data_IF_642452536773
#
_entry.id   IF_642452536773
#
_cell.length_a   1.000
_cell.length_b   1.000
_cell.length_c   1.000
_cell.angle_alpha   90.00
_cell.angle_beta   90.00
_cell.angle_gamma   90.00
#
_symmetry.space_group_name_H-M   'P 1'
#
loop_
_entity.id
_entity.type
_entity.pdbx_description
1 polymer ?
#
# COMPACT_ATOMS: atom_id res chain seq x y z
N UNK A 1 -17.17 38.91 -22.07
CA UNK A 1 -16.17 38.24 -21.73
C UNK A 1 -15.36 38.06 -20.39
N UNK A 2 -15.10 37.57 -19.72
CA UNK A 2 -14.37 37.60 -18.82
C UNK A 2 -12.58 37.75 -18.98
N UNK A 3 -11.83 39.14 -18.25
CA UNK A 3 -10.76 39.26 -18.69
C UNK A 3 -10.09 37.92 -17.56
N UNK A 4 -9.13 37.10 -18.47
CA UNK A 4 -8.29 36.02 -17.57
C UNK A 4 -7.63 36.48 -17.06
N UNK A 5 -7.53 36.21 -15.56
CA UNK A 5 -6.56 36.90 -14.71
C UNK A 5 -5.15 36.42 -14.96
N UNK A 6 -4.12 36.90 -14.97
CA UNK A 6 -2.56 36.65 -15.45
C UNK A 6 -2.35 35.83 -14.26
N UNK A 7 -2.03 34.10 -14.88
CA UNK A 7 -1.42 33.44 -13.73
C UNK A 7 -0.55 33.70 -12.94
N UNK A 8 -0.20 33.57 -12.01
CA UNK A 8 0.94 33.61 -10.83
C UNK A 8 2.19 33.11 -11.26
N UNK A 9 3.25 33.58 -10.86
CA UNK A 9 4.48 33.42 -11.07
C UNK A 9 4.91 31.60 -11.05
N UNK A 10 3.99 31.37 -9.77
CA UNK A 10 4.40 30.11 -9.16
C UNK A 10 3.39 29.03 -9.96
N UNK A 11 2.09 29.59 -10.51
CA UNK A 11 1.61 28.78 -11.48
C UNK A 11 1.92 28.73 -13.03
N UNK A 12 2.51 28.86 -13.50
CA UNK A 12 3.61 29.32 -14.76
C UNK A 12 4.91 28.63 -14.56
N UNK A 13 5.65 28.10 -13.44
CA UNK A 13 6.83 27.34 -13.04
C UNK A 13 6.17 25.50 -12.84
N UNK A 14 4.72 25.92 -12.06
CA UNK A 14 4.41 24.55 -11.82
C UNK A 14 3.70 23.82 -13.18
N UNK A 15 3.08 25.09 -14.27
CA UNK A 15 2.84 24.35 -15.24
C UNK A 15 3.74 23.59 -16.06
N UNK A 16 5.39 24.34 -16.20
CA UNK A 16 6.60 23.95 -16.73
C UNK A 16 7.00 22.40 -16.92
N UNK A 17 6.64 22.73 -14.95
CA UNK A 17 7.23 21.25 -14.33
C UNK A 17 6.48 20.37 -14.73
N UNK A 18 4.96 20.20 -14.81
CA UNK A 18 3.85 19.32 -15.35
C UNK A 18 4.57 19.20 -16.79
N UNK A 19 4.14 19.61 -18.06
CA UNK A 19 4.94 20.21 -18.92
C UNK A 19 6.16 18.98 -19.10
N UNK A 20 7.15 19.28 -18.83
CA UNK A 20 8.40 18.31 -18.64
C UNK A 20 8.38 17.31 -18.40
N UNK A 21 7.40 16.78 -17.28
CA UNK A 21 7.39 15.54 -16.48
C UNK A 21 6.41 15.14 -18.01
N UNK A 22 5.29 15.33 -18.85
CA UNK A 22 4.54 14.97 -19.46
C UNK A 22 5.56 14.80 -20.62
N UNK A 23 5.89 14.81 -20.98
CA UNK A 23 7.38 14.73 -22.09
C UNK A 23 7.96 13.75 -22.03
N UNK A 24 8.65 13.64 -20.28
CA UNK A 24 9.81 12.55 -20.11
C UNK A 24 8.41 11.37 -20.19
N UNK A 25 7.54 11.22 -19.81
CA UNK A 25 6.76 10.27 -19.30
C UNK A 25 6.09 9.57 -20.90
N UNK A 26 6.04 10.43 -21.99
CA UNK A 26 5.64 9.94 -23.39
C UNK A 26 7.11 9.60 -23.83
N UNK A 27 8.59 9.99 -23.86
CA UNK A 27 9.45 9.09 -24.22
C UNK A 27 10.12 7.67 -23.71
N UNK A 28 9.57 7.62 -22.90
CA UNK A 28 9.71 6.59 -21.80
C UNK A 28 8.14 5.62 -22.20
N UNK A 29 7.43 5.91 -23.29
CA UNK A 29 6.47 5.33 -23.55
C UNK A 29 5.44 4.80 -22.76
N UNK A 30 5.20 5.55 -21.63
CA UNK A 30 4.01 5.38 -20.49
C UNK A 30 3.06 5.74 -21.15
N UNK A 31 3.07 6.67 -21.32
CA UNK A 31 1.47 7.79 -21.95
C UNK A 31 1.14 7.23 -23.08
N UNK A 32 0.20 6.59 -23.74
CA UNK A 32 -0.35 6.66 -24.68
C UNK A 32 -1.32 7.64 -24.58
N UNK A 33 -1.49 8.11 -25.69
CA UNK A 33 -2.57 9.32 -25.96
C UNK A 33 -4.00 9.01 -25.61
N UNK A 34 -4.69 9.67 -24.74
CA UNK A 34 -6.01 8.45 -24.39
C UNK A 34 -7.26 9.05 -25.98
N UNK A 35 -7.94 7.20 -26.21
CA UNK A 35 -8.29 6.85 -27.14
C UNK A 35 -9.91 8.20 -26.76
N UNK A 36 -10.12 9.01 -27.78
CA UNK A 36 -11.78 9.39 -27.58
C UNK A 36 -12.76 8.29 -26.81
N UNK A 37 -13.29 8.20 -26.11
CA UNK A 37 -13.90 7.50 -25.50
C UNK A 37 -14.76 6.22 -26.16
N UNK A 38 -14.18 5.01 -26.13
CA UNK A 38 -15.24 3.99 -26.71
C UNK A 38 -15.94 3.95 -25.44
N UNK A 39 -17.23 3.39 -25.69
CA UNK A 39 -18.87 2.76 -25.39
C UNK A 39 -18.26 1.44 -24.51
N UNK A 40 -19.14 1.45 -23.11
CA UNK A 40 -19.18 0.67 -22.08
C UNK A 40 -19.29 -0.70 -22.94
N UNK A 41 -18.61 -1.67 -23.12
CA UNK A 41 -18.93 -3.26 -23.70
C UNK A 41 -19.15 -3.76 -22.14
N UNK A 42 -20.18 -4.41 -21.92
CA UNK A 42 -20.93 -5.37 -21.06
C UNK A 42 -20.17 -6.44 -21.15
N UNK A 43 -19.91 -6.80 -19.65
CA UNK A 43 -18.91 -7.92 -19.46
C UNK A 43 -19.85 -9.23 -19.37
N UNK A 44 -19.12 -10.07 -20.31
CA UNK A 44 -20.57 -11.69 -20.07
C UNK A 44 -20.35 -12.08 -18.64
N UNK A 45 -21.76 -12.85 -18.10
CA UNK A 45 -21.70 -13.04 -17.03
C UNK A 45 -20.56 -14.20 -16.56
N UNK A 46 -19.88 -14.35 -15.11
CA UNK A 46 -19.03 -15.73 -14.63
C UNK A 46 -20.02 -16.90 -14.95
N UNK A 47 -19.46 -17.86 -15.76
CA UNK A 47 -19.96 -19.45 -15.42
C UNK A 47 -18.93 -19.99 -13.87
N UNK A 48 -19.82 -20.13 -12.72
CA UNK A 48 -19.90 -20.85 -11.46
C UNK A 48 -18.82 -21.90 -12.03
N UNK A 49 -17.82 -22.44 -11.34
CA UNK A 49 -17.29 -23.47 -11.16
C UNK A 49 -18.10 -24.49 -10.29
N UNK A 50 -17.95 -26.04 -10.92
CA UNK A 50 -17.99 -26.73 -10.58
C UNK A 50 -17.40 -27.15 -8.95
N UNK A 51 -17.83 -27.95 -8.08
CA UNK A 51 -17.01 -28.36 -6.72
C UNK A 51 -16.05 -29.33 -6.76
N UNK A 52 -16.69 -30.43 -7.59
CA UNK A 52 -16.00 -31.58 -8.23
C UNK A 52 -15.10 -32.21 -9.35
N UNK A 53 -14.76 -30.82 -9.59
CA UNK A 53 -13.60 -30.75 -10.28
C UNK A 53 -12.30 -30.99 -10.27
N UNK A 54 -11.29 -32.25 -10.31
CA UNK A 54 -10.00 -32.44 -9.85
C UNK A 54 -9.01 -31.08 -9.93
N UNK A 55 -7.73 -31.29 -9.30
CA UNK A 55 -6.90 -30.27 -9.05
C UNK A 55 -6.28 -30.06 -10.94
N UNK A 56 -6.58 -28.72 -11.79
CA UNK A 56 -5.98 -28.63 -12.74
C UNK A 56 -4.33 -28.97 -12.67
N UNK A 57 -3.52 -29.79 -13.08
CA UNK A 57 -1.72 -30.35 -12.92
C UNK A 57 -1.14 -28.64 -13.07
N UNK A 58 -0.44 -28.49 -12.38
CA UNK A 58 0.21 -27.04 -12.46
C UNK A 58 0.59 -26.16 -13.74
N UNK A 59 -0.24 -26.02 -14.57
CA UNK A 59 0.15 -25.77 -16.24
C UNK A 59 0.33 -23.80 -15.50
N UNK A 60 1.51 -23.84 -15.62
CA UNK A 60 2.40 -21.99 -15.75
C UNK A 60 3.29 -22.11 -15.93
N UNK A 61 4.34 -23.08 -17.05
CA UNK A 61 5.05 -22.39 -17.33
C UNK A 61 5.39 -21.46 -18.38
N UNK A 62 5.47 -20.12 -17.56
CA UNK A 62 5.30 -19.02 -18.32
C UNK A 62 6.37 -18.49 -19.65
N UNK A 63 5.62 -18.22 -20.58
CA UNK A 63 6.56 -18.29 -21.91
C UNK A 63 7.57 -17.19 -21.79
N UNK A 64 7.62 -16.57 -20.49
CA UNK A 64 8.82 -15.34 -20.25
C UNK A 64 10.13 -15.89 -19.86
N UNK A 65 10.09 -17.64 -19.57
CA UNK A 65 10.97 -17.98 -19.11
C UNK A 65 11.68 -19.19 -20.78
N UNK A 66 11.16 -18.92 -21.90
CA UNK A 66 11.50 -19.97 -22.77
C UNK A 66 11.96 -19.10 -24.29
N UNK A 67 11.68 -17.37 -24.22
CA UNK A 67 12.56 -16.50 -24.87
C UNK A 67 14.11 -16.60 -24.87
N UNK A 68 14.78 -16.90 -25.48
CA UNK A 68 16.34 -17.24 -25.65
C UNK A 68 16.88 -15.84 -24.43
N UNK A 69 18.00 -16.21 -24.06
CA UNK A 69 18.61 -14.90 -22.87
C UNK A 69 19.39 -14.22 -23.62
N UNK A 70 18.80 -12.98 -23.38
CA UNK A 70 19.23 -11.91 -24.06
C UNK A 70 20.58 -11.87 -23.69
N UNK A 71 21.52 -11.69 -24.46
CA UNK A 71 23.11 -11.31 -24.22
C UNK A 71 22.95 -10.30 -22.85
N UNK A 72 23.31 -10.53 -21.73
CA UNK A 72 23.24 -9.12 -20.53
C UNK A 72 24.79 -9.11 -21.06
N UNK A 73 24.75 -7.55 -21.92
CA UNK A 73 25.85 -6.82 -21.90
C UNK A 73 24.92 -5.79 -20.37
N UNK A 74 26.53 -6.29 -19.48
CA UNK A 74 26.62 -5.75 -18.06
C UNK A 74 26.89 -4.20 -18.33
N UNK A 75 26.00 -3.42 -18.84
CA UNK A 75 26.36 -2.19 -18.65
C UNK A 75 25.97 -1.34 -17.47
N UNK A 76 27.55 -1.52 -16.59
CA UNK A 76 27.32 -0.83 -15.42
C UNK A 76 26.38 0.08 -14.60
N UNK A 77 25.27 0.09 -14.32
CA UNK A 77 24.49 0.63 -13.13
C UNK A 77 25.05 0.56 -11.76
N UNK A 78 25.97 1.17 -11.60
CA UNK A 78 27.08 1.17 -10.24
C UNK A 78 26.51 1.68 -9.44
N UNK A 79 25.07 2.17 -9.43
CA UNK A 79 24.08 2.74 -8.22
C UNK A 79 23.22 2.01 -7.18
N UNK A 80 22.70 0.85 -8.41
CA UNK A 80 22.04 -0.02 -8.13
C UNK A 80 22.37 -0.85 -6.64
N UNK A 81 23.67 -1.07 -7.34
CA UNK A 81 24.57 -2.04 -6.49
C UNK A 81 24.73 -1.50 -4.91
N UNK A 82 25.17 -0.61 -5.04
CA UNK A 82 24.97 0.44 -3.85
C UNK A 82 24.19 0.28 -2.63
N UNK A 83 22.37 0.68 -3.36
CA UNK A 83 21.74 0.02 -2.46
C UNK A 83 21.14 -1.19 -1.81
N UNK A 84 21.78 -2.00 -2.98
CA UNK A 84 21.21 -3.36 -2.22
C UNK A 84 22.44 -3.81 -1.16
N UNK A 85 23.69 -3.46 -1.34
CA UNK A 85 24.82 -4.25 -0.44
C UNK A 85 24.89 -3.19 0.51
N UNK A 86 24.28 -2.02 0.20
CA UNK A 86 24.16 -0.78 1.77
C UNK A 86 23.07 -1.56 2.46
N UNK A 87 22.11 -2.24 2.07
CA UNK A 87 21.30 -2.94 2.66
C UNK A 87 21.15 -3.63 3.46
N UNK A 88 22.31 -4.67 2.63
CA UNK A 88 23.01 -5.96 3.52
C UNK A 88 23.84 -5.59 4.61
N UNK A 89 24.63 -4.54 4.40
CA UNK A 89 25.25 -4.02 5.52
C UNK A 89 25.29 -3.22 6.63
N UNK A 90 23.74 -2.27 6.44
CA UNK A 90 23.08 -1.94 7.52
C UNK A 90 22.13 -2.89 8.30
N UNK A 91 23.08 -3.99 8.50
CA UNK A 91 22.43 -4.75 10.07
C UNK A 91 20.38 -5.25 9.71
N UNK A 92 20.07 -5.58 11.13
CA UNK A 92 18.84 -5.36 11.44
C UNK A 92 18.41 -4.10 11.84
N UNK A 93 17.20 -3.65 11.52
CA UNK A 93 16.94 -2.32 11.23
C UNK A 93 16.55 -2.03 12.79
N UNK A 94 17.44 -1.13 14.02
CA UNK A 94 17.18 -0.98 15.05
C UNK A 94 15.61 -0.46 15.53
N UNK A 95 15.19 -1.36 16.30
CA UNK A 95 14.14 -0.86 17.07
C UNK A 95 13.98 0.44 17.13
N UNK A 96 12.39 1.28 17.00
CA UNK A 96 12.07 2.11 16.50
C UNK A 96 12.40 2.60 17.96
N UNK A 97 12.63 4.01 18.19
CA UNK A 97 12.73 4.68 19.28
C UNK A 97 11.53 4.78 20.21
N UNK A 98 10.84 5.43 21.01
CA UNK A 98 9.70 5.56 21.82
C UNK A 98 9.42 6.50 21.18
N UNK A 99 10.25 7.87 20.37
CA UNK A 99 9.93 9.29 19.71
C UNK A 99 9.04 8.62 18.50
N UNK A 100 9.99 7.80 17.54
CA UNK A 100 9.39 7.66 16.74
C UNK A 100 7.83 6.85 16.43
N UNK A 101 7.59 6.08 17.53
CA UNK A 101 6.42 5.15 18.22
C UNK A 101 5.16 6.54 17.89
N UNK A 102 5.54 7.33 18.90
CA UNK A 102 4.19 8.29 19.15
C UNK A 102 4.12 9.47 18.10
N UNK A 103 4.85 9.95 17.73
CA UNK A 103 5.12 10.40 15.83
C UNK A 103 4.12 9.86 15.51
N UNK A 104 4.60 8.13 14.93
CA UNK A 104 3.67 7.26 13.58
C UNK A 104 2.27 7.48 14.44
N UNK A 105 1.70 7.45 15.21
CA UNK A 105 0.68 7.52 16.13
C UNK A 105 -0.01 8.96 16.03
N UNK A 106 0.74 9.68 16.26
CA UNK A 106 -0.09 11.60 16.05
C UNK A 106 -0.13 11.53 15.15
N UNK A 107 0.44 11.41 14.33
CA UNK A 107 0.26 12.00 12.53
C UNK A 107 1.27 11.11 11.61
N UNK A 108 1.51 9.90 11.50
CA UNK A 108 1.87 9.17 10.92
C UNK A 108 0.60 7.84 10.54
N UNK A 109 0.93 7.13 9.74
CA UNK A 109 -0.31 5.49 9.65
C UNK A 109 -0.93 4.75 10.37
N UNK A 110 -0.63 5.35 12.06
CA UNK A 110 -1.29 5.08 13.17
C UNK A 110 -2.09 5.89 13.62
N UNK A 111 -2.29 7.10 12.95
CA UNK A 111 -3.11 8.43 13.22
C UNK A 111 -4.58 7.44 13.67
N UNK A 112 -5.19 8.40 14.57
CA UNK A 112 -6.83 8.27 14.88
C UNK A 112 -7.41 8.54 13.86
N UNK A 113 -7.33 9.27 12.99
CA UNK A 113 -7.45 9.76 11.50
C UNK A 113 -7.69 8.74 10.87
N UNK A 114 -6.43 7.98 10.66
CA UNK A 114 -6.23 6.72 9.43
C UNK A 114 -7.32 5.55 9.94
N UNK A 115 -6.82 5.61 11.37
CA UNK A 115 -8.00 3.94 12.02
C UNK A 115 -9.61 4.58 11.74
N UNK A 116 -9.86 5.30 12.01
CA UNK A 116 -11.01 6.67 12.21
C UNK A 116 -11.62 6.20 10.55
N UNK A 117 -11.23 6.07 9.14
CA UNK A 117 -11.26 6.18 8.50
C UNK A 117 -11.65 4.51 7.89
N UNK A 118 -10.45 3.62 8.26
CA UNK A 118 -10.44 2.65 8.23
C UNK A 118 -11.89 1.39 8.42
N UNK A 119 -12.33 1.99 9.79
CA UNK A 119 -13.87 1.55 10.34
C UNK A 119 -14.50 1.57 10.33
N UNK A 120 -14.85 3.11 9.30
CA UNK A 120 -16.02 3.88 8.49
C UNK A 120 -16.11 3.09 6.86
N UNK A 121 -14.62 2.94 6.41
CA UNK A 121 -14.85 2.28 4.75
C UNK A 121 -14.54 0.98 5.21
N UNK A 122 -14.71 0.39 6.03
CA UNK A 122 -14.26 -1.42 6.15
C UNK A 122 -15.36 -2.36 6.57
N UNK A 123 -15.51 -3.66 6.00
CA UNK A 123 -16.67 -4.40 6.78
C UNK A 123 -16.17 -5.20 8.10
N UNK A 124 -16.77 -5.72 8.79
CA UNK A 124 -16.19 -6.26 9.98
C UNK A 124 -15.55 -6.99 9.74
N UNK A 125 -15.83 -8.10 9.10
CA UNK A 125 -14.54 -8.95 8.66
C UNK A 125 -13.05 -8.59 8.60
N UNK A 126 -13.47 -7.78 7.20
CA UNK A 126 -12.04 -7.12 7.07
C UNK A 126 -11.26 -6.63 8.29
N UNK A 127 -12.40 -5.71 9.24
CA UNK A 127 -11.64 -4.85 10.29
C UNK A 127 -11.02 -6.12 11.42
N UNK A 128 -11.97 -7.49 11.36
CA UNK A 128 -11.37 -8.64 12.24
C UNK A 128 -10.19 -9.03 11.89
N UNK A 129 -9.69 -8.87 10.64
CA UNK A 129 -8.42 -9.87 9.71
C UNK A 129 -7.65 -8.82 10.07
N UNK A 130 -7.97 -7.12 9.98
CA UNK A 130 -6.58 -6.20 10.84
C UNK A 130 -6.30 -6.39 11.89
N UNK A 131 -7.46 -6.65 12.97
CA UNK A 131 -6.86 -6.84 14.20
C UNK A 131 -6.01 -7.89 14.49
N UNK A 132 -6.33 -9.55 13.65
CA UNK A 132 -5.35 -10.07 13.67
C UNK A 132 -3.52 -10.20 13.03
N UNK A 133 -4.12 -9.26 11.88
CA UNK A 133 -2.98 -8.59 10.95
C UNK A 133 -2.02 -8.35 11.99
N UNK A 134 -2.00 -6.71 12.72
CA UNK A 134 -1.93 -6.09 13.16
C UNK A 134 -1.11 -6.86 14.63
N UNK A 135 -1.68 -8.22 15.52
CA UNK A 135 -0.97 -8.97 16.08
C UNK A 135 -0.18 -10.25 16.30
N UNK A 136 -0.21 -10.73 14.64
CA UNK A 136 1.14 -11.59 14.28
C UNK A 136 2.28 -10.76 13.73
N UNK A 137 2.53 -9.53 13.61
CA UNK A 137 3.62 -8.23 13.80
C UNK A 137 4.31 -7.61 15.05
N UNK A 138 3.23 -8.55 15.61
CA UNK A 138 4.09 -8.36 17.35
C UNK A 138 5.18 -7.40 17.73
N UNK A 139 5.23 -5.81 16.80
CA UNK A 139 6.41 -4.95 16.86
C UNK A 139 5.58 -3.71 18.11
N UNK A 140 6.51 -2.98 18.51
CA UNK A 140 5.96 -2.25 19.62
C UNK A 140 5.43 -0.84 18.77
N UNK A 141 5.10 -0.48 17.59
CA UNK A 141 3.93 0.04 16.95
C UNK A 141 2.87 0.00 16.84
N UNK A 142 2.87 -2.02 16.66
CA UNK A 142 1.58 -2.47 16.29
C UNK A 142 0.77 -2.44 18.04
N UNK A 143 1.33 -2.30 19.20
CA UNK A 143 0.77 -2.10 20.20
C UNK A 143 0.42 -0.61 20.34
N UNK A 144 0.86 0.24 20.06
CA UNK A 144 0.41 2.01 19.80
C UNK A 144 -0.90 1.45 18.63
N UNK A 145 -0.94 0.84 17.78
CA UNK A 145 -2.39 0.37 16.64
C UNK A 145 -3.38 0.16 17.04
N UNK A 146 -2.73 -1.03 17.60
CA UNK A 146 -3.65 -1.62 18.18
C UNK A 146 -4.65 -0.97 19.47
N UNK A 147 -3.96 0.08 20.19
CA UNK A 147 -4.58 0.85 21.16
C UNK A 147 -5.72 1.49 20.55
N UNK A 148 -5.22 2.29 19.77
CA UNK A 148 -6.19 3.58 18.96
C UNK A 148 -7.28 2.48 17.37
N UNK A 149 -6.75 1.60 17.48
CA UNK A 149 -7.69 0.94 16.71
C UNK A 149 -8.94 0.22 17.47
N UNK A 150 -8.91 0.15 18.83
CA UNK A 150 -9.60 -0.50 19.78
C UNK A 150 -10.30 0.79 20.45
N UNK A 151 -10.07 1.94 20.43
CA UNK A 151 -10.81 3.09 20.96
C UNK A 151 -11.89 3.18 20.02
N UNK A 152 -11.14 3.44 18.80
CA UNK A 152 -12.22 3.88 17.67
C UNK A 152 -12.94 2.99 17.57
N UNK A 153 -12.69 1.61 17.16
CA UNK A 153 -14.06 0.72 17.39
C UNK A 153 -14.79 1.06 18.50
N UNK A 154 -14.83 1.31 19.27
CA UNK A 154 -15.57 1.73 20.68
C UNK A 154 -16.36 2.65 20.33
N UNK A 155 -15.86 3.90 19.65
CA UNK A 155 -16.36 5.40 19.56
C UNK A 155 -17.00 5.51 18.63
N UNK A 156 -17.09 3.87 17.52
CA UNK A 156 -18.09 3.59 16.46
C UNK A 156 -19.23 2.92 16.91
N UNK A 157 -19.19 1.86 18.24
CA UNK A 157 -20.31 1.32 18.04
C UNK A 157 -19.85 -0.26 17.97
N UNK A 158 -19.09 -0.33 17.54
CA UNK A 158 -18.31 -2.00 17.23
C UNK A 158 -17.76 -2.78 18.42
N UNK A 159 -18.65 -3.09 19.25
CA UNK A 159 -18.42 -3.60 20.50
C UNK A 159 -17.54 -5.00 20.40
N UNK A 160 -18.29 -5.70 20.00
CA UNK A 160 -17.42 -6.97 19.89
C UNK A 160 -16.08 -7.54 18.94
N UNK A 161 -15.62 -6.06 17.89
CA UNK A 161 -14.42 -5.99 17.68
C UNK A 161 -13.52 -5.41 18.50
N UNK A 162 -13.99 -4.40 19.35
CA UNK A 162 -13.31 -3.23 20.00
C UNK A 162 -12.81 -4.47 21.42
N UNK A 163 -13.89 -5.42 21.46
CA UNK A 163 -13.49 -6.16 22.68
C UNK A 163 -12.08 -7.80 22.09
N UNK A 164 -12.13 -8.12 21.15
CA UNK A 164 -11.36 -9.11 20.35
C UNK A 164 -9.97 -7.71 19.72
N UNK A 165 -9.94 -6.73 19.33
CA UNK A 165 -8.86 -6.03 19.77
C UNK A 165 -8.19 -5.65 20.94
N UNK A 166 -8.97 -5.48 21.75
CA UNK A 166 -8.54 -5.17 23.58
C UNK A 166 -7.85 -6.38 23.98
N UNK A 167 -8.46 -7.73 23.65
CA UNK A 167 -7.82 -9.38 24.07
C UNK A 167 -6.41 -9.15 23.13
N UNK A 168 -6.71 -8.86 21.87
CA UNK A 168 -5.31 -8.92 21.43
C UNK A 168 -4.21 -7.72 21.39
N UNK A 169 -4.87 -6.72 22.00
CA UNK A 169 -3.40 -6.00 22.85
C UNK A 169 -3.39 -6.22 24.18
N UNK A 170 -4.08 -7.15 25.05
CA UNK A 170 -2.84 -7.89 26.19
C UNK A 170 -1.75 -8.59 25.94
N UNK A 171 -2.65 -9.46 24.53
CA UNK A 171 -1.70 -10.42 24.19
C UNK A 171 -0.23 -9.78 23.42
N UNK A 172 -0.41 -9.04 22.87
CA UNK A 172 0.83 -8.23 22.70
C UNK A 172 1.23 -7.74 23.27
N UNK A 173 1.15 -6.94 24.20
CA UNK A 173 1.60 -6.51 25.66
C UNK A 173 2.48 -7.37 26.22
N UNK A 174 1.90 -8.87 26.63
CA UNK A 174 2.69 -9.87 27.11
C UNK A 174 4.16 -10.45 26.63
N UNK A 175 4.22 -9.76 25.10
CA UNK A 175 5.26 -10.44 24.47
C UNK A 175 6.03 -9.20 24.02
N UNK A 176 5.56 -8.18 23.95
CA UNK A 176 6.00 -7.33 23.60
C UNK A 176 7.51 -6.24 24.05
N UNK A 177 7.16 -6.43 25.48
CA UNK A 177 8.11 -5.86 26.62
C UNK A 177 9.56 -6.74 26.49
#
# INVERSE_FOLDING_TARGET
MQPTRPLSEMELQRERNIARNKAYLASLGIVKPQPVVKTQQQRPPRKKRDSHAAPPSPARRSRRLASAAPEFEPALHAEDAKTAEARRLAGPRASPTPAQVEYAVKEGTASRAHCAHRVATMTDQALANRIKAIERARGRFCIAKMEVFAEVLRERGKAELADAAEAALTRLKAVGE
#
